data_IF_967499077234
#
_entry.id   IF_967499077234
#
_cell.length_a   1.000
_cell.length_b   1.000
_cell.length_c   1.000
_cell.angle_alpha   90.00
_cell.angle_beta   90.00
_cell.angle_gamma   90.00
#
_symmetry.space_group_name_H-M   'P 1'
#
loop_
_entity.id
_entity.type
_entity.pdbx_description
1 polymer ?
#
# COMPACT_ATOMS: atom_id res chain seq x y z
N UNK A 1 -13.88 15.87 11.74
CA UNK A 1 -14.13 15.10 10.40
C UNK A 1 -13.03 14.10 10.83
N UNK A 2 -13.22 12.87 10.72
CA UNK A 2 -11.98 11.94 11.12
C UNK A 2 -10.67 11.46 10.38
N UNK A 3 -9.43 11.74 11.29
CA UNK A 3 -8.39 11.40 10.57
C UNK A 3 -8.12 9.70 10.05
N UNK A 4 -9.52 8.89 11.19
CA UNK A 4 -9.19 7.48 10.59
C UNK A 4 -10.10 7.37 9.26
N UNK A 5 -10.47 8.13 8.50
CA UNK A 5 -11.23 8.24 7.50
C UNK A 5 -9.99 8.75 6.39
N UNK A 6 -9.35 9.82 6.67
CA UNK A 6 -8.20 10.06 5.27
C UNK A 6 -7.21 9.36 5.59
N UNK A 7 -6.88 8.24 6.69
CA UNK A 7 -6.01 7.17 7.04
C UNK A 7 -6.31 6.12 5.87
N UNK A 8 -7.94 5.85 6.47
CA UNK A 8 -7.94 4.44 5.18
C UNK A 8 -8.32 5.20 3.96
N UNK A 9 -8.23 6.78 3.41
CA UNK A 9 -8.38 6.70 2.21
C UNK A 9 -7.01 6.63 1.55
N UNK A 10 -5.86 7.28 2.51
CA UNK A 10 -4.79 6.90 1.60
C UNK A 10 -4.01 5.28 1.70
N UNK A 11 -4.38 4.51 2.60
CA UNK A 11 -3.70 3.33 2.49
C UNK A 11 -4.51 2.25 1.65
N UNK A 12 -6.15 2.52 0.98
CA UNK A 12 -6.55 2.36 -0.44
C UNK A 12 -6.26 3.09 -1.53
N UNK A 13 -5.11 4.19 -1.42
CA UNK A 13 -4.61 4.50 -2.56
C UNK A 13 -3.25 3.98 -2.82
N UNK A 14 -2.44 3.93 -1.85
CA UNK A 14 -0.90 2.52 -1.64
C UNK A 14 -1.76 1.44 -2.05
N UNK A 15 -2.03 0.64 -1.80
CA UNK A 15 -2.58 -0.24 -2.24
C UNK A 15 -3.10 -0.42 -4.02
N UNK A 16 -3.92 0.58 -4.49
CA UNK A 16 -3.76 0.75 -5.31
C UNK A 16 -2.97 0.85 -6.46
N UNK A 17 -2.17 1.73 -5.46
CA UNK A 17 -0.99 2.09 -6.97
C UNK A 17 -0.07 0.98 -6.81
N UNK A 18 0.15 0.36 -5.61
CA UNK A 18 0.94 -1.26 -5.48
C UNK A 18 0.44 -2.18 -6.84
N UNK A 19 -0.91 -2.40 -6.92
CA UNK A 19 -1.11 -3.35 -7.81
C UNK A 19 -0.42 -2.71 -9.77
N UNK A 20 -1.50 -1.39 -9.34
CA UNK A 20 -0.90 -0.70 -10.81
C UNK A 20 0.58 -1.20 -10.92
N UNK A 21 1.01 -0.59 -9.92
CA UNK A 21 3.21 -1.00 -10.42
C UNK A 21 3.22 -2.82 -10.25
N UNK A 22 2.36 -3.77 -9.72
CA UNK A 22 2.63 -4.69 -9.95
C UNK A 22 2.28 -5.58 -11.26
N UNK A 23 0.80 -4.97 -12.48
CA UNK A 23 0.06 -4.90 -13.59
C UNK A 23 1.70 -4.64 -14.74
N UNK A 24 2.16 -3.25 -13.78
CA UNK A 24 3.08 -2.84 -14.84
C UNK A 24 4.39 -3.68 -15.13
N UNK A 25 5.00 -3.48 -14.15
CA UNK A 25 5.88 -4.92 -13.95
C UNK A 25 6.04 -6.35 -14.73
N UNK A 26 4.48 -6.82 -14.56
CA UNK A 26 4.19 -7.64 -15.34
C UNK A 26 4.07 -7.92 -16.97
N UNK A 27 3.50 -6.27 -17.62
CA UNK A 27 3.98 -5.86 -18.68
C UNK A 27 5.17 -5.40 -18.89
N UNK A 28 6.01 -5.41 -18.39
CA UNK A 28 7.35 -4.83 -19.02
C UNK A 28 8.06 -5.68 -19.14
N UNK A 29 8.92 -5.72 -20.45
CA UNK A 29 9.86 -6.68 -21.34
C UNK A 29 10.90 -6.41 -20.46
N UNK A 30 11.39 -5.53 -20.01
CA UNK A 30 12.86 -4.85 -19.56
C UNK A 30 12.85 -6.08 -18.04
N UNK A 31 13.60 -7.39 -17.36
CA UNK A 31 13.13 -8.29 -16.84
C UNK A 31 13.90 -7.04 -15.50
N UNK A 32 14.82 -6.38 -15.38
CA UNK A 32 14.84 -5.33 -14.67
C UNK A 32 13.95 -3.85 -14.23
N UNK A 33 13.50 -3.90 -15.03
CA UNK A 33 12.32 -2.57 -14.79
C UNK A 33 11.34 -3.58 -14.54
N UNK A 34 10.92 -4.54 -14.44
CA UNK A 34 9.90 -5.46 -13.74
C UNK A 34 10.06 -5.45 -12.11
N UNK A 35 11.69 -5.93 -12.15
CA UNK A 35 12.02 -6.07 -10.62
C UNK A 35 12.16 -5.01 -9.74
N UNK A 36 12.17 -3.55 -10.31
CA UNK A 36 12.26 -2.39 -9.66
C UNK A 36 10.94 -1.74 -9.65
N UNK A 37 10.16 -2.45 -10.57
CA UNK A 37 8.45 -1.79 -10.70
C UNK A 37 7.63 -2.60 -9.75
N UNK A 38 8.20 -4.37 -9.25
CA UNK A 38 7.63 -5.10 -8.35
C UNK A 38 8.06 -4.59 -7.28
N UNK A 39 9.64 -4.67 -6.72
CA UNK A 39 10.30 -3.88 -5.53
C UNK A 39 9.44 -2.65 -4.72
N UNK A 40 9.09 -1.91 -6.22
CA UNK A 40 8.32 -0.44 -5.47
C UNK A 40 6.59 -0.76 -5.09
N UNK A 41 6.24 -1.63 -5.97
CA UNK A 41 5.13 -2.34 -5.00
C UNK A 41 4.81 -2.64 -3.94
N UNK A 42 5.80 -3.81 -3.53
CA UNK A 42 5.97 -4.46 -2.25
C UNK A 42 6.48 -3.24 -1.05
N UNK A 43 6.97 -2.40 -1.56
CA UNK A 43 7.07 -0.89 -0.66
C UNK A 43 5.79 -0.51 -0.34
N UNK A 44 5.28 -0.11 -1.37
CA UNK A 44 4.29 0.67 -0.92
C UNK A 44 3.17 -0.43 -0.45
N UNK A 45 3.26 -1.61 -0.62
CA UNK A 45 2.59 -2.34 0.11
C UNK A 45 2.31 -2.97 1.85
N UNK A 46 3.52 -2.74 2.15
CA UNK A 46 4.50 -2.77 3.57
C UNK A 46 4.26 -1.69 4.24
N UNK A 47 4.24 -0.57 3.37
CA UNK A 47 4.01 0.95 3.89
C UNK A 47 2.76 1.28 4.31
N UNK A 48 1.59 0.65 3.47
CA UNK A 48 0.24 0.51 3.25
C UNK A 48 -0.25 -0.07 4.65
N UNK A 49 0.28 -1.26 5.15
CA UNK A 49 0.02 -2.11 6.24
C UNK A 49 0.20 -1.55 7.52
N UNK A 50 1.82 -1.15 7.42
CA UNK A 50 1.82 -0.32 8.73
C UNK A 50 1.27 1.01 9.07
N UNK A 51 1.00 1.87 7.98
CA UNK A 51 0.00 3.14 8.20
C UNK A 51 -1.14 2.39 8.46
N UNK A 52 -2.30 1.46 8.09
CA UNK A 52 -3.34 0.72 8.51
C UNK A 52 -2.82 0.52 9.65
N UNK A 53 -2.07 -0.25 10.27
CA UNK A 53 -1.84 -0.61 11.87
C UNK A 53 -1.66 0.13 12.51
N UNK A 54 -0.87 1.87 12.33
CA UNK A 54 -0.83 2.81 13.02
C UNK A 54 -2.14 3.71 13.32
N UNK A 55 -2.87 3.32 12.02
CA UNK A 55 -4.10 4.09 12.46
C UNK A 55 -5.79 3.41 12.59
N UNK A 56 -4.94 1.68 13.32
CA UNK A 56 -5.85 1.15 13.95
C UNK A 56 -5.46 1.20 15.13
N UNK A 57 -3.92 1.52 15.29
CA UNK A 57 -3.69 1.37 16.86
C UNK A 57 -4.18 1.99 17.92
N UNK A 58 -5.32 2.75 18.20
CA UNK A 58 -6.33 3.34 19.46
C UNK A 58 -7.73 2.66 19.21
N UNK A 59 -7.80 1.35 18.47
CA UNK A 59 -8.98 0.99 18.85
C UNK A 59 -8.83 -0.57 19.33
N UNK A 60 -8.20 -0.85 20.56
CA UNK A 60 -8.54 -1.96 20.97
C UNK A 60 -10.60 -1.22 21.94
N UNK A 61 -11.50 -1.88 21.62
CA UNK A 61 -12.25 -2.00 22.48
C UNK A 61 -12.23 -3.32 23.16
N UNK A 62 -11.91 -3.03 24.83
CA UNK A 62 -12.13 -3.67 25.93
C UNK A 62 -12.90 -4.75 25.32
N UNK A 63 -12.64 -5.88 25.62
CA UNK A 63 -13.99 -7.29 25.67
C UNK A 63 -13.35 -8.14 27.28
#
# INVERSE_FOLDING_TARGET
MSGTDESRGRVRQMREKAKELDEAAGRSSDPKEAQRLKDKAQRLKAQSDQESAMGTGDIYPDV
#
